data_IF_352332865681
#
_entry.id   IF_352332865681
#
_cell.length_a   1.000
_cell.length_b   1.000
_cell.length_c   1.000
_cell.angle_alpha   90.00
_cell.angle_beta   90.00
_cell.angle_gamma   90.00
#
_symmetry.space_group_name_H-M   'P 1'
#
loop_
_entity.id
_entity.type
_entity.pdbx_description
1 polymer ?
#
# COMPACT_ATOMS: atom_id res chain seq x y z
N UNK A 1 -56.94 12.87 -18.61
CA UNK A 1 -55.76 13.93 -18.91
C UNK A 1 -55.05 14.13 -17.36
N UNK A 2 -55.68 13.86 -16.32
CA UNK A 2 -55.06 14.12 -15.17
C UNK A 2 -54.11 13.18 -15.11
N UNK A 3 -54.17 12.20 -15.16
CA UNK A 3 -53.32 10.82 -14.91
C UNK A 3 -52.16 10.51 -15.83
N UNK A 4 -52.21 11.23 -17.17
CA UNK A 4 -51.17 10.34 -18.06
C UNK A 4 -50.29 11.97 -17.10
N UNK A 5 -50.69 13.26 -17.15
CA UNK A 5 -49.66 14.25 -16.65
C UNK A 5 -48.68 14.21 -15.36
N UNK A 6 -49.93 13.31 -14.19
CA UNK A 6 -48.72 12.90 -12.86
C UNK A 6 -47.87 12.03 -13.36
N UNK A 7 -48.12 10.68 -14.51
CA UNK A 7 -47.02 9.84 -15.12
C UNK A 7 -45.99 10.88 -15.61
N UNK A 8 -46.16 11.38 -16.20
CA UNK A 8 -45.49 12.07 -17.03
C UNK A 8 -44.11 13.01 -16.03
N UNK A 9 -44.93 14.05 -15.41
CA UNK A 9 -44.28 15.05 -14.32
C UNK A 9 -43.59 14.57 -13.30
N UNK A 10 -43.94 13.73 -12.66
CA UNK A 10 -43.40 13.24 -11.36
C UNK A 10 -42.76 11.17 -11.63
N UNK A 11 -43.48 10.77 -12.43
CA UNK A 11 -43.08 9.47 -12.19
C UNK A 11 -41.92 8.97 -13.21
N UNK A 12 -41.71 9.90 -14.34
CA UNK A 12 -40.74 9.64 -15.25
C UNK A 12 -39.43 10.13 -14.66
N UNK A 13 -39.73 11.26 -14.43
CA UNK A 13 -38.36 12.50 -13.95
C UNK A 13 -37.76 11.71 -12.38
N UNK A 14 -38.43 11.04 -11.16
CA UNK A 14 -38.41 10.26 -10.62
C UNK A 14 -37.35 8.68 -10.93
N UNK A 15 -38.05 8.06 -11.97
CA UNK A 15 -37.46 6.66 -12.44
C UNK A 15 -36.62 7.36 -13.25
N UNK A 16 -35.98 8.61 -14.01
CA UNK A 16 -34.67 8.33 -14.49
C UNK A 16 -33.76 8.87 -13.20
N UNK A 17 -33.75 10.07 -11.83
CA UNK A 17 -33.14 10.14 -11.29
C UNK A 17 -32.61 8.56 -9.85
N UNK A 18 -33.67 7.77 -10.31
CA UNK A 18 -33.40 6.18 -9.76
C UNK A 18 -32.43 5.91 -10.55
N UNK A 19 -32.51 5.45 -11.66
CA UNK A 19 -32.00 4.87 -12.40
C UNK A 19 -30.77 5.79 -12.81
N UNK A 20 -30.25 6.70 -13.13
CA UNK A 20 -29.37 7.67 -13.37
C UNK A 20 -28.54 7.91 -12.36
N UNK A 21 -29.26 8.28 -10.96
CA UNK A 21 -27.86 8.63 -9.54
C UNK A 21 -28.06 7.37 -8.97
N UNK A 22 -29.14 6.99 -8.31
CA UNK A 22 -29.43 6.42 -7.15
C UNK A 22 -28.70 4.68 -7.46
N UNK A 23 -29.20 4.26 -8.49
CA UNK A 23 -28.34 2.56 -8.64
C UNK A 23 -27.09 3.16 -9.20
N UNK A 24 -26.49 3.91 -9.63
CA UNK A 24 -25.17 3.84 -10.11
C UNK A 24 -24.23 4.40 -8.64
N UNK A 25 -25.05 4.86 -7.71
CA UNK A 25 -24.04 5.59 -6.47
C UNK A 25 -24.14 4.11 -5.61
N UNK A 26 -25.36 3.29 -5.41
CA UNK A 26 -25.79 2.18 -4.85
C UNK A 26 -24.75 1.32 -5.32
N UNK A 27 -24.52 0.72 -6.67
CA UNK A 27 -23.73 0.22 -6.91
C UNK A 27 -22.29 0.09 -6.55
N UNK A 28 -21.93 1.54 -6.61
CA UNK A 28 -19.98 1.60 -6.33
C UNK A 28 -20.06 1.52 -5.05
N UNK A 29 -21.16 1.86 -3.84
CA UNK A 29 -20.89 1.38 -2.53
C UNK A 29 -21.02 -0.25 -2.17
N UNK A 30 -21.67 -1.06 -3.17
CA UNK A 30 -21.69 -2.32 -3.09
C UNK A 30 -20.21 -3.04 -3.26
N UNK A 31 -19.86 -2.60 -4.63
CA UNK A 31 -18.57 -2.70 -4.99
C UNK A 31 -17.09 -2.39 -4.19
N UNK A 32 -17.25 -1.44 -3.51
CA UNK A 32 -16.16 -1.10 -2.60
C UNK A 32 -16.73 -1.97 -0.98
N UNK A 33 -17.70 -1.68 -1.14
CA UNK A 33 -17.92 -2.80 0.41
C UNK A 33 -17.55 -4.29 -0.12
N UNK A 34 -18.15 -5.00 -1.19
CA UNK A 34 -17.25 -6.39 -1.46
C UNK A 34 -15.69 -6.27 -1.71
N UNK A 35 -15.10 -5.18 -1.91
CA UNK A 35 -13.50 -5.26 -1.61
C UNK A 35 -13.55 -4.99 -0.21
N UNK A 36 -13.64 -3.71 0.01
CA UNK A 36 -12.79 -3.22 1.32
C UNK A 36 -13.59 -3.62 2.64
N UNK A 37 -14.59 -4.00 3.01
CA UNK A 37 -15.42 -4.54 4.06
C UNK A 37 -15.01 -5.88 4.62
N UNK A 38 -13.78 -6.28 4.54
CA UNK A 38 -13.49 -7.57 5.24
C UNK A 38 -12.22 -6.99 6.51
N UNK A 39 -11.82 -7.40 7.37
CA UNK A 39 -10.74 -8.10 8.15
C UNK A 39 -9.65 -9.27 6.80
N UNK A 40 -8.35 -8.33 7.21
CA UNK A 40 -7.67 -8.95 7.05
C UNK A 40 -6.78 -9.81 7.66
N UNK A 41 -6.50 -11.56 7.91
CA UNK A 41 -5.73 -11.94 9.24
C UNK A 41 -4.91 -13.09 8.52
N UNK A 42 -3.58 -12.84 8.71
CA UNK A 42 -2.22 -13.43 8.26
C UNK A 42 -2.90 -14.58 8.45
N UNK A 43 -1.96 -14.92 7.08
CA UNK A 43 -1.77 -16.70 6.96
C UNK A 43 -0.92 -17.37 8.10
N UNK A 44 -1.32 -18.42 8.51
CA UNK A 44 -0.76 -18.86 10.27
C UNK A 44 0.63 -19.27 9.53
N UNK A 45 0.63 -19.98 8.47
CA UNK A 45 2.06 -21.01 7.96
C UNK A 45 2.84 -19.78 7.90
N UNK A 46 2.75 -18.48 7.44
CA UNK A 46 3.84 -17.20 7.01
C UNK A 46 3.76 -16.52 8.37
N UNK A 47 2.87 -16.71 9.60
CA UNK A 47 3.66 -15.68 10.83
C UNK A 47 5.13 -15.89 10.96
N UNK A 48 5.06 -14.56 11.43
CA UNK A 48 7.07 -15.17 12.02
C UNK A 48 6.88 -14.61 13.13
N UNK A 49 8.30 -14.46 14.12
CA UNK A 49 8.16 -14.00 15.31
C UNK A 49 9.44 -13.53 15.96
N UNK A 50 10.39 -12.90 16.54
CA UNK A 50 11.16 -12.24 17.12
C UNK A 50 12.45 -13.74 16.74
N UNK A 51 11.72 -14.38 18.03
CA UNK A 51 12.50 -15.59 18.20
C UNK A 51 13.15 -16.42 17.09
N UNK A 52 12.38 -16.13 15.45
CA UNK A 52 13.01 -16.54 14.45
C UNK A 52 14.29 -16.25 13.54
N UNK A 53 14.69 -14.79 14.35
CA UNK A 53 16.35 -14.04 14.63
C UNK A 53 17.04 -14.12 15.28
N UNK A 54 17.95 -14.12 15.56
CA UNK A 54 18.84 -13.48 16.05
C UNK A 54 18.95 -12.19 16.74
N UNK A 55 18.65 -11.73 17.85
CA UNK A 55 19.17 -10.45 18.22
C UNK A 55 18.42 -9.89 17.38
N UNK A 56 16.59 -9.86 17.37
CA UNK A 56 15.87 -8.91 16.92
C UNK A 56 15.07 -8.59 18.05
N UNK A 57 15.06 -7.41 18.15
CA UNK A 57 13.72 -6.88 19.29
C UNK A 57 12.55 -6.34 18.71
N UNK A 58 11.41 -6.33 19.18
CA UNK A 58 10.31 -5.82 19.05
C UNK A 58 9.42 -4.86 19.94
N UNK A 59 9.38 -3.81 19.79
CA UNK A 59 8.53 -3.06 20.75
C UNK A 59 6.91 -2.55 20.15
N UNK A 60 5.48 -3.45 20.93
CA UNK A 60 4.74 -2.66 20.29
C UNK A 60 4.15 -1.83 20.69
N UNK A 61 3.67 -0.97 19.29
CA UNK A 61 3.42 0.55 19.34
C UNK A 61 1.87 0.45 18.96
N UNK A 62 1.17 1.63 19.85
CA UNK A 62 -0.56 1.69 19.45
C UNK A 62 -0.48 3.72 18.99
N UNK A 63 -1.17 3.80 17.82
CA UNK A 63 -1.88 5.39 17.43
C UNK A 63 -3.06 5.08 16.94
N UNK A 64 -3.38 6.35 16.88
CA UNK A 64 -4.30 6.62 16.30
C UNK A 64 -4.99 6.78 14.33
N UNK A 65 -5.89 6.18 14.39
CA UNK A 65 -5.92 6.56 12.77
C UNK A 65 -6.76 7.91 12.43
N UNK A 66 -7.01 8.41 10.97
CA UNK A 66 -7.70 8.94 10.72
C UNK A 66 -9.15 9.13 11.17
N UNK A 67 -9.71 8.25 12.03
CA UNK A 67 -10.98 8.28 12.65
C UNK A 67 -10.82 7.39 14.04
N UNK A 68 -10.17 7.47 14.57
CA UNK A 68 -9.72 7.12 16.01
C UNK A 68 -10.08 6.01 16.43
N UNK A 69 -9.46 4.79 15.37
CA UNK A 69 -9.22 3.61 15.42
C UNK A 69 -7.78 3.40 16.31
N UNK A 70 -7.39 2.26 16.76
CA UNK A 70 -6.34 2.19 17.53
C UNK A 70 -5.51 1.46 16.30
N UNK A 71 -4.79 1.66 15.52
CA UNK A 71 -3.79 0.78 14.70
C UNK A 71 -2.80 0.32 15.36
N UNK A 72 -2.15 -0.92 15.44
CA UNK A 72 -1.44 -1.17 15.80
C UNK A 72 -0.12 -1.57 15.45
N UNK A 73 1.34 -0.78 15.40
CA UNK A 73 2.61 -0.65 14.79
C UNK A 73 3.71 -1.34 15.84
N UNK A 74 4.64 -2.05 15.15
CA UNK A 74 6.17 -2.62 15.68
C UNK A 74 7.07 -1.74 15.51
N UNK A 75 7.59 -1.23 16.42
CA UNK A 75 9.01 -0.81 16.34
C UNK A 75 10.45 -1.53 16.28
N UNK A 76 11.47 -2.33 15.33
CA UNK A 76 12.02 -3.52 15.52
C UNK A 76 13.48 -2.60 15.84
N UNK A 77 14.19 -2.96 16.49
CA UNK A 77 15.66 -3.15 16.78
C UNK A 77 16.47 -4.33 17.29
N UNK A 78 17.65 -3.80 17.76
CA UNK A 78 18.51 -4.84 18.52
C UNK A 78 19.61 -4.43 19.72
N UNK A 79 19.78 -5.09 20.18
CA UNK A 79 20.87 -4.51 21.27
C UNK A 79 22.53 -3.82 21.30
N UNK A 80 22.70 -4.20 19.94
CA UNK A 80 23.79 -3.59 19.30
C UNK A 80 23.78 -2.40 18.43
N UNK A 81 22.47 -1.98 17.77
CA UNK A 81 22.24 -0.96 16.99
C UNK A 81 22.41 0.40 16.97
N UNK A 82 23.01 0.75 16.18
CA UNK A 82 23.53 2.48 16.34
C UNK A 82 22.62 3.30 15.39
N UNK A 83 21.20 3.57 15.25
CA UNK A 83 20.56 3.82 14.10
C UNK A 83 20.53 5.39 13.76
N UNK A 84 21.31 4.84 12.48
CA UNK A 84 21.46 6.23 11.13
C UNK A 84 19.89 6.77 10.57
N UNK A 85 19.03 5.59 11.04
CA UNK A 85 17.66 6.31 10.75
C UNK A 85 16.58 5.81 11.07
N UNK A 86 15.44 5.34 9.83
CA UNK A 86 14.07 5.07 10.50
C UNK A 86 13.37 4.64 9.18
N UNK A 87 13.18 2.98 8.95
CA UNK A 87 12.81 2.74 7.76
C UNK A 87 11.30 2.48 8.38
N UNK A 88 10.36 2.95 7.33
CA UNK A 88 9.16 2.92 7.96
C UNK A 88 7.98 2.12 6.92
N UNK A 89 7.82 1.03 7.22
CA UNK A 89 7.18 0.03 5.17
C UNK A 89 5.53 0.15 5.57
N UNK A 90 5.07 0.17 4.37
CA UNK A 90 3.72 0.01 4.38
C UNK A 90 3.38 -1.13 3.46
N UNK A 91 2.57 -2.06 3.79
CA UNK A 91 2.48 -3.29 3.77
C UNK A 91 1.53 -3.23 2.16
N UNK A 92 1.40 -4.18 1.70
CA UNK A 92 -0.03 -4.56 0.64
C UNK A 92 -0.88 -4.56 1.23
N UNK A 93 -2.41 -4.78 -0.07
CA UNK A 93 -3.91 -5.25 0.16
C UNK A 93 -3.44 -6.43 0.76
N UNK A 94 -4.47 -7.25 1.60
CA UNK A 94 -4.94 -8.56 2.04
C UNK A 94 -3.37 -9.19 2.70
N UNK A 95 -2.24 -8.30 3.05
CA UNK A 95 -0.99 -8.80 3.72
C UNK A 95 -1.48 -9.33 5.07
N UNK A 96 -2.68 -9.11 5.61
CA UNK A 96 -2.97 -9.85 7.10
C UNK A 96 -2.35 -9.34 8.20
N UNK A 97 -1.47 -8.28 8.07
CA UNK A 97 -0.82 -7.39 8.50
C UNK A 97 0.63 -7.80 8.97
N UNK A 98 1.18 -7.22 9.55
CA UNK A 98 3.18 -6.98 9.28
C UNK A 98 4.15 -7.96 9.70
N UNK A 99 3.22 -9.06 10.35
CA UNK A 99 4.37 -10.05 11.16
C UNK A 99 4.76 -11.23 10.03
N UNK A 100 3.95 -11.37 8.66
CA UNK A 100 5.06 -12.03 7.50
C UNK A 100 6.09 -11.67 6.54
N UNK A 101 6.51 -10.45 6.91
CA UNK A 101 7.79 -9.46 6.86
C UNK A 101 8.91 -8.97 7.23
N UNK A 102 8.78 -10.18 8.65
CA UNK A 102 9.48 -9.79 9.59
C UNK A 102 11.19 -9.76 9.11
N UNK A 103 11.26 -10.43 8.11
CA UNK A 103 12.68 -10.45 7.11
C UNK A 103 13.34 -9.68 6.81
N UNK A 104 11.98 -8.23 6.77
CA UNK A 104 13.22 -6.83 6.45
C UNK A 104 13.16 -5.85 7.46
N UNK A 105 12.34 -6.21 8.43
CA UNK A 105 13.00 -5.85 10.05
C UNK A 105 14.19 -6.19 9.99
N UNK A 106 14.79 -7.51 10.17
CA UNK A 106 16.27 -8.30 10.56
C UNK A 106 16.91 -7.65 9.56
N UNK A 107 16.80 -7.51 8.20
CA UNK A 107 17.94 -6.84 7.06
C UNK A 107 17.92 -5.59 7.46
N UNK A 108 16.92 -4.92 8.02
CA UNK A 108 17.40 -2.87 7.88
C UNK A 108 18.20 -3.12 9.25
N UNK A 109 17.68 -4.07 10.65
CA UNK A 109 18.20 -3.35 12.00
C UNK A 109 19.58 -3.77 11.88
N UNK A 110 20.07 -4.93 10.75
CA UNK A 110 21.22 -5.40 10.90
C UNK A 110 22.07 -4.36 9.93
N UNK A 111 20.88 -3.57 9.17
CA UNK A 111 22.05 -2.77 8.75
C UNK A 111 21.86 -1.57 9.54
N UNK A 112 21.73 -1.11 10.64
CA UNK A 112 21.81 0.22 11.22
C UNK A 112 20.46 1.21 11.18
N UNK A 113 19.75 -0.06 10.64
CA UNK A 113 18.11 1.35 10.54
C UNK A 113 17.06 0.53 12.14
N UNK A 114 16.58 1.36 12.05
CA UNK A 114 15.11 1.08 13.09
C UNK A 114 14.15 0.74 12.19
N UNK A 115 13.55 0.09 12.01
CA UNK A 115 12.32 -0.58 11.02
C UNK A 115 11.20 -0.30 12.16
N UNK A 116 10.01 0.56 11.75
CA UNK A 116 9.24 0.45 11.59
C UNK A 116 8.18 0.15 10.66
N UNK A 117 7.35 -0.70 11.09
CA UNK A 117 5.73 -1.19 10.15
C UNK A 117 4.74 -1.36 11.27
N UNK A 118 3.43 -1.37 11.05
CA UNK A 118 2.36 -1.35 11.23
C UNK A 118 1.34 -2.27 10.36
N UNK A 119 -0.14 -2.86 11.27
CA UNK A 119 -1.44 -3.26 10.53
C UNK A 119 -2.12 -2.37 10.45
N UNK A 120 -2.31 -1.71 8.54
CA UNK A 120 -3.52 -0.80 8.59
C UNK A 120 -4.92 -1.36 9.22
N UNK A 121 -5.50 -0.21 9.16
CA UNK A 121 -6.98 -0.66 9.55
C UNK A 121 -7.50 -1.66 8.72
N UNK A 122 -8.33 -2.40 10.17
CA UNK A 122 -8.99 -3.81 9.42
C UNK A 122 -7.56 -4.69 9.07
N UNK A 123 -6.60 -4.53 9.70
CA UNK A 123 -5.95 -5.43 9.18
C UNK A 123 -5.12 -6.48 11.04
N UNK A 124 -4.74 -7.26 10.60
CA UNK A 124 -3.61 -7.93 12.02
C UNK A 124 -4.69 -7.69 13.08
N UNK A 125 -3.84 -6.90 13.89
CA UNK A 125 -4.23 -6.49 15.64
C UNK A 125 -5.16 -4.88 15.73
N UNK A 126 -4.36 -4.01 14.53
CA UNK A 126 -5.43 -2.94 14.08
C UNK A 126 -7.18 -2.68 13.67
N UNK A 127 -7.25 -2.38 14.67
CA UNK A 127 -9.25 -2.09 14.97
C UNK A 127 -9.82 -1.69 13.97
N UNK A 128 -10.98 -1.92 13.76
CA UNK A 128 -11.75 -1.54 12.19
C UNK A 128 -12.33 -2.58 11.39
N UNK A 129 -13.35 -2.93 11.04
CA UNK A 129 -14.46 -4.10 10.10
C UNK A 129 -14.13 -3.93 8.59
N UNK A 130 -13.62 -2.28 8.35
CA UNK A 130 -13.77 -2.25 7.35
C UNK A 130 -12.20 -1.20 6.83
N UNK A 131 -11.54 -1.70 5.61
CA UNK A 131 -10.76 -1.09 4.78
C UNK A 131 -11.02 0.04 4.27
N UNK A 132 -11.98 0.52 3.84
CA UNK A 132 -12.78 1.70 3.62
C UNK A 132 -12.20 1.83 2.15
N UNK A 133 -11.10 1.76 1.61
CA UNK A 133 -10.64 1.56 0.14
C UNK A 133 -8.97 2.45 0.16
N UNK A 134 -8.49 2.24 -0.91
CA UNK A 134 -6.70 2.46 -1.02
C UNK A 134 -6.01 3.58 -0.67
N UNK A 135 -7.31 4.88 -0.40
CA UNK A 135 -6.38 6.01 0.29
C UNK A 135 -6.51 5.60 1.62
N UNK A 136 -6.93 4.68 2.17
CA UNK A 136 -7.17 4.21 3.52
C UNK A 136 -5.25 4.47 4.13
N UNK A 137 -5.05 3.29 3.37
CA UNK A 137 -3.41 3.24 3.47
C UNK A 137 -2.57 4.49 3.13
N UNK A 138 -2.98 5.33 2.54
CA UNK A 138 -2.14 6.63 2.81
C UNK A 138 -2.23 7.45 3.78
N UNK A 139 -3.58 7.51 4.43
CA UNK A 139 -3.80 8.06 6.12
C UNK A 139 -3.47 7.15 6.72
N UNK A 140 -3.37 5.81 6.69
CA UNK A 140 -2.95 5.04 7.62
C UNK A 140 -1.25 5.55 8.15
N UNK A 141 -0.34 5.32 6.91
CA UNK A 141 0.73 5.98 6.42
C UNK A 141 1.13 7.49 7.34
N UNK A 142 0.13 8.06 7.39
CA UNK A 142 -0.15 9.74 7.68
C UNK A 142 0.25 9.72 8.96
N UNK A 143 -0.62 8.26 9.70
CA UNK A 143 -0.31 7.96 11.01
C UNK A 143 1.02 8.23 11.81
N UNK A 144 1.39 6.96 11.20
CA UNK A 144 2.30 6.26 11.44
C UNK A 144 3.45 6.75 11.34
N UNK A 145 3.45 7.67 10.21
CA UNK A 145 5.20 8.96 10.55
C UNK A 145 5.26 9.56 11.27
N UNK A 146 3.71 10.55 11.74
CA UNK A 146 3.52 11.17 12.69
C UNK A 146 3.96 10.42 13.76
N UNK A 147 3.78 9.60 14.22
CA UNK A 147 3.89 8.34 15.60
C UNK A 147 5.58 7.94 15.31
N UNK A 148 6.09 8.03 14.86
CA UNK A 148 7.65 7.62 14.86
C UNK A 148 8.11 8.74 14.63
N UNK A 149 7.54 10.40 14.55
CA UNK A 149 8.00 11.91 15.24
C UNK A 149 7.71 12.03 16.31
N UNK A 150 7.06 11.22 17.19
CA UNK A 150 6.84 11.57 18.06
C UNK A 150 7.69 10.75 19.20
N UNK A 151 8.30 9.30 19.03
CA UNK A 151 8.70 8.48 19.70
C UNK A 151 10.53 9.05 20.03
N UNK A 152 10.00 8.65 21.43
CA UNK A 152 11.52 9.26 21.92
C UNK A 152 13.33 9.19 21.17
N UNK A 153 12.65 7.46 20.73
CA UNK A 153 13.74 6.53 19.99
C UNK A 153 14.11 7.21 18.42
N UNK A 154 12.71 7.56 18.09
CA UNK A 154 12.63 8.05 16.40
C UNK A 154 12.68 9.54 15.76
N UNK A 155 12.85 10.56 17.22
CA UNK A 155 12.12 11.62 16.70
C UNK A 155 12.91 12.23 16.13
N UNK A 156 14.04 12.05 16.18
CA UNK A 156 15.30 12.61 15.66
C UNK A 156 16.18 12.02 14.68
N UNK A 157 15.44 11.33 13.88
CA UNK A 157 15.97 10.46 12.87
C UNK A 157 15.38 10.81 11.55
N UNK A 158 16.37 10.98 10.38
CA UNK A 158 15.67 10.60 9.13
C UNK A 158 14.92 9.28 8.73
N UNK A 159 13.70 9.77 7.89
CA UNK A 159 12.61 8.98 7.90
C UNK A 159 12.83 8.47 6.50
N UNK A 160 13.09 7.27 5.98
CA UNK A 160 12.82 6.07 4.63
C UNK A 160 11.75 5.43 4.53
N UNK A 161 10.80 5.60 3.23
CA UNK A 161 9.62 4.79 3.22
C UNK A 161 9.86 3.73 2.19
N UNK A 162 9.51 2.55 2.58
CA UNK A 162 9.39 1.57 2.13
C UNK A 162 8.03 0.57 1.60
N UNK A 163 7.40 0.27 0.45
CA UNK A 163 5.93 0.42 0.42
C UNK A 163 5.74 -1.03 -0.80
N UNK A 164 5.24 -1.88 -0.64
CA UNK A 164 4.66 -2.80 -1.81
C UNK A 164 3.36 -2.63 -2.23
N UNK A 165 3.05 -2.59 -3.21
CA UNK A 165 1.68 -2.66 -4.08
C UNK A 165 0.91 -1.42 -3.38
N UNK A 166 -0.08 -1.61 -2.66
CA UNK A 166 -0.99 -0.70 -2.10
C UNK A 166 0.24 -0.23 -1.12
N UNK A 167 0.98 -0.65 -0.53
CA UNK A 167 2.00 0.48 0.12
C UNK A 167 3.01 1.35 -0.87
N UNK A 168 2.82 0.29 -2.15
CA UNK A 168 3.81 1.64 -2.84
C UNK A 168 3.02 2.41 -3.38
N UNK A 169 1.60 2.71 -3.55
CA UNK A 169 1.37 4.10 -3.50
C UNK A 169 0.73 4.73 -2.47
N UNK A 170 0.96 4.26 -1.21
CA UNK A 170 0.91 5.14 -0.52
C UNK A 170 1.84 5.71 0.13
N UNK A 171 3.48 5.37 -0.26
CA UNK A 171 4.54 6.12 0.22
C UNK A 171 4.63 6.88 -0.79
N UNK A 172 4.50 6.79 -1.86
CA UNK A 172 4.60 8.70 -2.77
C UNK A 172 3.54 9.10 -2.14
N UNK A 173 2.21 8.37 -2.62
CA UNK A 173 0.88 9.70 -2.44
C UNK A 173 0.89 10.65 -0.96
N UNK A 174 1.79 9.88 0.43
CA UNK A 174 1.95 10.37 1.69
C UNK A 174 2.96 11.35 1.80
N UNK A 175 3.66 11.48 0.73
CA UNK A 175 4.93 12.69 1.05
C UNK A 175 3.89 14.42 0.25
N UNK A 176 2.64 14.13 -0.38
CA UNK A 176 2.30 15.58 0.02
C UNK A 176 1.78 15.85 1.48
N UNK A 177 2.05 15.45 2.42
CA UNK A 177 1.86 15.45 3.62
C UNK A 177 2.89 15.51 4.50
N UNK A 178 4.07 14.83 4.08
CA UNK A 178 5.49 14.73 4.88
C UNK A 178 6.46 14.59 3.43
N UNK A 179 6.56 15.94 2.99
CA UNK A 179 7.81 16.44 2.26
C UNK A 179 9.44 16.31 3.08
N UNK A 180 9.10 16.22 4.14
CA UNK A 180 10.58 15.99 4.50
C UNK A 180 11.10 14.41 4.93
N UNK A 181 10.55 13.41 4.16
CA UNK A 181 10.77 11.54 4.32
C UNK A 181 12.09 12.29 3.21
N UNK A 182 13.14 11.25 3.14
CA UNK A 182 14.50 11.36 2.58
C UNK A 182 14.59 10.51 1.49
N UNK A 183 13.82 9.40 1.85
CA UNK A 183 13.81 8.60 0.46
C UNK A 183 12.46 7.57 0.30
N UNK A 184 12.44 7.11 -0.60
CA UNK A 184 11.16 6.24 -1.05
C UNK A 184 11.47 5.62 -1.81
N UNK A 185 11.17 3.81 -1.06
CA UNK A 185 11.34 3.07 -2.51
C UNK A 185 9.95 2.68 -2.69
N UNK A 186 9.57 2.31 -4.03
CA UNK A 186 7.85 1.97 -4.34
C UNK A 186 7.88 0.73 -4.84
N UNK A 187 7.57 -0.88 -4.25
CA UNK A 187 7.91 -2.00 -5.09
C UNK A 187 6.39 -1.85 -5.41
N UNK A 188 6.11 -2.03 -6.78
CA UNK A 188 5.13 -2.88 -7.94
C UNK A 188 3.77 -1.67 -7.23
N UNK A 189 4.12 -0.42 -6.93
CA UNK A 189 3.29 0.46 -6.65
C UNK A 189 2.06 1.13 -7.88
N UNK A 190 1.70 1.62 -7.81
CA UNK A 190 0.20 2.29 -8.76
C UNK A 190 0.30 3.47 -8.51
N UNK A 191 0.07 4.37 -9.21
CA UNK A 191 -0.11 6.50 -9.26
C UNK A 191 -1.35 6.49 -8.18
N UNK A 192 -2.89 6.20 -8.44
CA UNK A 192 -4.18 6.45 -7.74
C UNK A 192 -4.85 5.25 -7.85
N UNK A 193 -5.51 5.81 -6.57
CA UNK A 193 -6.88 5.05 -6.37
C UNK A 193 -7.88 5.01 -7.28
N UNK A 194 -8.21 5.40 -7.84
CA UNK A 194 -9.45 5.84 -8.83
C UNK A 194 -8.39 5.00 -10.19
N UNK A 195 -7.53 5.69 -10.80
CA UNK A 195 -6.91 5.20 -11.54
C UNK A 195 -6.82 3.22 -11.65
N UNK A 196 -6.55 2.88 -10.60
CA UNK A 196 -6.18 1.55 -10.55
C UNK A 196 -7.47 0.63 -10.02
N UNK A 197 -8.63 1.66 -9.59
CA UNK A 197 -10.10 0.78 -9.62
C UNK A 197 -10.51 0.86 -10.96
N UNK A 198 -10.58 1.92 -11.63
CA UNK A 198 -11.10 1.95 -13.06
C UNK A 198 -10.52 1.64 -14.02
N UNK A 199 -9.45 0.66 -13.78
CA UNK A 199 -8.73 -0.21 -14.83
C UNK A 199 -9.48 -1.62 -14.64
N UNK A 200 -9.05 -1.61 -13.10
CA UNK A 200 -9.82 -2.93 -12.83
C UNK A 200 -11.27 -3.45 -13.15
N UNK A 201 -11.83 -2.32 -12.93
CA UNK A 201 -13.57 -2.24 -13.55
C UNK A 201 -13.45 -2.41 -14.87
N UNK A 202 -12.12 -1.93 -15.92
CA UNK A 202 -12.57 -1.75 -17.25
C UNK A 202 -12.18 -3.66 -17.92
N UNK A 203 -11.28 -4.03 -16.92
CA UNK A 203 -11.03 -5.41 -17.44
C UNK A 203 -12.52 -6.23 -17.12
N UNK A 204 -13.30 -6.15 -16.05
CA UNK A 204 -14.25 -6.62 -15.93
C UNK A 204 -15.81 -6.63 -16.76
N UNK A 205 -15.81 -5.26 -16.89
CA UNK A 205 -17.36 -4.48 -17.58
C UNK A 205 -17.24 -4.00 -18.51
N UNK A 206 -15.61 -3.37 -19.04
CA UNK A 206 -15.86 -2.97 -20.82
C UNK A 206 -16.00 -1.09 -20.14
N UNK A 207 -14.70 -0.55 -21.21
CA UNK A 207 -14.96 1.03 -20.88
C UNK A 207 -15.89 1.80 -21.26
N UNK A 208 -16.99 1.21 -21.54
CA UNK A 208 -18.44 2.17 -21.72
C UNK A 208 -18.91 2.09 -19.96
N UNK A 209 -18.98 1.22 -19.65
CA UNK A 209 -19.98 1.25 -18.14
C UNK A 209 -18.82 1.21 -17.45
N UNK A 210 -17.60 1.46 -17.35
CA UNK A 210 -16.68 2.05 -16.30
C UNK A 210 -16.54 3.52 -16.35
N UNK A 211 -16.38 4.13 -17.46
CA UNK A 211 -16.66 5.59 -18.09
C UNK A 211 -17.94 6.74 -17.41
N UNK A 212 -19.04 5.51 -17.46
CA UNK A 212 -20.41 5.74 -17.42
C UNK A 212 -20.44 5.90 -15.69
N UNK A 213 -20.12 4.99 -15.03
CA UNK A 213 -19.58 4.74 -13.62
C UNK A 213 -18.93 5.93 -13.01
N UNK A 214 -17.74 6.35 -13.40
CA UNK A 214 -16.56 6.77 -12.83
C UNK A 214 -17.31 8.32 -11.96
N UNK A 215 -18.16 8.95 -12.21
CA UNK A 215 -18.70 10.44 -11.36
C UNK A 215 -19.23 9.38 -10.37
N UNK A 216 -19.50 8.40 -10.48
CA UNK A 216 -20.58 8.11 -8.84
C UNK A 216 -19.46 7.61 -8.10
N UNK A 217 -17.87 6.98 -8.81
CA UNK A 217 -16.91 6.37 -7.50
C UNK A 217 -16.43 7.54 -6.88
N UNK A 218 -16.25 9.05 -8.04
CA UNK A 218 -15.87 10.20 -7.26
C UNK A 218 -16.47 10.71 -6.24
N UNK A 219 -18.02 10.37 -6.26
CA UNK A 219 -18.72 11.02 -5.49
C UNK A 219 -18.79 10.17 -4.37
N UNK A 220 -18.64 8.73 -4.11
CA UNK A 220 -18.48 7.70 -3.09
C UNK A 220 -16.85 8.06 -2.42
N UNK A 221 -16.16 8.02 -3.12
CA UNK A 221 -14.66 8.41 -2.71
C UNK A 221 -14.58 9.52 -1.69
N UNK A 222 -15.03 10.83 -3.01
CA UNK A 222 -15.43 12.20 -1.65
C UNK A 222 -15.87 11.95 -0.60
N UNK A 223 -17.17 11.19 -0.40
CA UNK A 223 -17.69 11.11 0.63
C UNK A 223 -17.31 10.12 2.03
N UNK A 224 -16.20 9.41 1.39
CA UNK A 224 -15.24 8.62 2.67
C UNK A 224 -13.99 9.08 2.77
N UNK A 225 -13.45 9.60 1.92
CA UNK A 225 -12.26 10.49 2.03
C UNK A 225 -12.01 12.17 2.32
N UNK A 226 -13.35 12.77 2.17
CA UNK A 226 -13.40 14.16 1.47
C UNK A 226 -12.26 14.03 0.25
N UNK A 227 -11.45 15.37 0.62
CA UNK A 227 -10.70 15.61 -0.56
C UNK A 227 -9.32 15.11 -0.78
N UNK A 228 -9.28 14.02 0.25
CA UNK A 228 -7.79 13.06 0.00
C UNK A 228 -8.27 11.90 -0.54
N UNK A 229 -9.33 11.90 -1.21
CA UNK A 229 -9.92 10.94 -2.47
C UNK A 229 -8.63 11.37 -3.79
N UNK A 230 -8.18 12.23 -3.62
CA UNK A 230 -7.66 12.68 -4.80
C UNK A 230 -5.81 12.55 -5.06
N UNK A 231 -5.32 12.18 -3.70
CA UNK A 231 -4.13 11.69 -3.05
C UNK A 231 -3.14 10.85 -4.24
N UNK A 232 -2.57 11.32 -5.28
CA UNK A 232 -1.40 10.55 -5.99
C UNK A 232 0.17 10.39 -6.00
N UNK A 233 0.74 9.42 -6.58
CA UNK A 233 2.07 9.61 -5.56
C UNK A 233 2.62 10.38 -6.99
N UNK A 234 2.07 10.60 -7.72
CA UNK A 234 3.15 12.01 -8.70
C UNK A 234 2.76 13.44 -8.12
N UNK A 235 1.42 13.53 -7.15
CA UNK A 235 1.58 15.08 -7.07
C UNK A 235 2.88 14.77 -5.34
N UNK A 236 2.55 13.46 -4.80
CA UNK A 236 3.63 13.83 -3.48
C UNK A 236 4.88 13.70 -3.94
N UNK A 237 5.13 12.94 -5.06
CA UNK A 237 7.06 12.90 -5.55
C UNK A 237 7.36 14.55 -5.79
N UNK A 238 6.24 15.47 -6.73
CA UNK A 238 6.08 16.52 -6.93
C UNK A 238 6.54 17.54 -5.93
N UNK A 239 5.53 17.39 -4.43
CA UNK A 239 5.77 17.91 -2.97
C UNK A 239 7.27 17.87 -2.85
N UNK A 240 7.80 16.59 -2.90
CA UNK A 240 9.11 16.87 -1.85
C UNK A 240 10.31 16.28 -2.57
N UNK A 241 11.66 16.52 -2.06
CA UNK A 241 12.66 16.46 -2.54
C UNK A 241 13.62 14.88 -2.05
N UNK A 242 12.87 14.13 -1.69
CA UNK A 242 13.22 13.21 -1.33
C UNK A 242 13.69 12.17 -3.02
N UNK A 243 15.10 11.27 -2.33
CA UNK A 243 15.28 10.34 -3.32
C UNK A 243 14.38 9.15 -3.60
N UNK A 244 14.10 8.50 -5.03
CA UNK A 244 12.75 7.48 -4.87
C UNK A 244 13.31 6.76 -6.12
N UNK A 245 13.00 5.15 -5.68
CA UNK A 245 13.23 3.80 -6.15
C UNK A 245 12.00 3.37 -6.93
N UNK A 246 11.76 3.03 -7.70
CA UNK A 246 10.71 2.85 -8.33
C UNK A 246 10.99 0.55 -9.19
N UNK A 247 10.04 0.18 -8.32
CA UNK A 247 10.56 -1.29 -8.68
C UNK A 247 9.44 -1.86 -9.27
N UNK A 248 9.57 -2.87 -10.24
CA UNK A 248 8.57 -3.09 -10.88
C UNK A 248 8.79 -4.15 -11.34
N UNK A 249 7.88 -5.57 -11.60
CA UNK A 249 8.30 -7.07 -12.64
C UNK A 249 6.94 -6.25 -13.76
N UNK A 250 7.68 -6.61 -14.86
CA UNK A 250 7.10 -6.75 -15.94
C UNK A 250 6.17 -7.32 -16.01
N UNK A 251 6.56 -8.62 -15.02
CA UNK A 251 4.98 -10.05 -15.43
C UNK A 251 4.26 -9.47 -14.29
N UNK A 252 3.90 -8.56 -14.06
CA UNK A 252 3.20 -8.11 -12.83
C UNK A 252 1.70 -8.23 -13.42
N UNK A 253 1.23 -9.45 -12.81
CA UNK A 253 -0.57 -9.23 -13.49
C UNK A 253 -1.72 -9.38 -12.56
N UNK A 254 -1.06 -8.22 -11.47
CA UNK A 254 -1.90 -7.40 -10.46
C UNK A 254 -2.03 -6.19 -10.73
N UNK A 255 -0.86 -5.58 -11.15
CA UNK A 255 -0.66 -4.15 -11.16
C UNK A 255 0.00 -3.64 -12.20
N UNK A 256 -0.55 -3.61 -13.57
CA UNK A 256 -0.24 -3.51 -14.77
C UNK A 256 0.61 -1.96 -14.88
N UNK A 257 2.13 -2.30 -15.10
CA UNK A 257 2.81 -1.04 -14.97
C UNK A 257 2.58 0.32 -15.70
N UNK A 258 1.71 0.02 -16.66
CA UNK A 258 0.83 1.58 -16.91
C UNK A 258 0.00 2.55 -15.96
N UNK A 259 0.08 1.80 -14.55
CA UNK A 259 -0.60 2.19 -13.84
C UNK A 259 0.26 2.94 -12.62
N UNK A 260 1.77 2.88 -13.23
CA UNK A 260 2.81 2.81 -11.28
C UNK A 260 3.71 2.99 -12.59
N UNK A 261 4.91 2.19 -12.54
CA UNK A 261 5.86 2.48 -13.56
C UNK A 261 5.87 3.46 -13.91
N UNK A 262 5.42 3.25 -15.57
CA UNK A 262 5.30 4.08 -16.82
C UNK A 262 5.04 5.35 -16.57
N UNK A 263 3.79 5.71 -15.52
CA UNK A 263 3.33 6.91 -15.58
C UNK A 263 4.45 7.67 -14.68
N UNK A 264 5.16 7.24 -13.80
CA UNK A 264 6.59 7.43 -12.98
C UNK A 264 7.52 7.95 -14.08
N UNK A 265 8.15 6.89 -14.63
CA UNK A 265 8.79 6.79 -15.73
C UNK A 265 8.57 7.88 -16.83
N UNK A 266 7.54 8.43 -17.29
CA UNK A 266 7.37 9.31 -18.30
C UNK A 266 7.58 10.83 -17.56
N UNK A 267 6.92 10.80 -16.57
CA UNK A 267 6.92 12.39 -15.66
C UNK A 267 8.56 12.41 -15.17
N UNK A 268 9.24 11.64 -14.95
CA UNK A 268 10.44 11.59 -13.67
C UNK A 268 11.66 10.74 -14.66
N UNK A 269 11.74 10.45 -15.41
CA UNK A 269 12.95 9.65 -16.09
C UNK A 269 14.37 10.83 -16.69
N UNK A 270 13.87 11.84 -16.48
CA UNK A 270 15.17 12.91 -16.37
C UNK A 270 15.37 14.18 -14.70
N UNK A 271 14.49 13.37 -13.96
CA UNK A 271 14.84 13.77 -12.43
C UNK A 271 15.87 12.86 -11.68
N UNK A 272 17.01 13.63 -11.62
CA UNK A 272 18.42 12.47 -11.22
C UNK A 272 17.97 12.16 -9.45
N UNK A 273 16.63 12.72 -8.65
CA UNK A 273 16.65 12.35 -7.97
C UNK A 273 15.97 10.52 -7.94
N UNK A 274 15.72 10.12 -9.22
CA UNK A 274 14.51 8.73 -9.61
C UNK A 274 15.55 8.15 -9.94
N UNK A 275 15.61 6.48 -9.39
CA UNK A 275 16.23 5.34 -10.28
C UNK A 275 14.89 4.19 -10.53
N UNK A 276 14.92 3.99 -11.88
CA UNK A 276 13.94 2.61 -11.90
C UNK A 276 14.33 1.65 -12.36
N UNK A 277 14.08 0.29 -12.12
CA UNK A 277 14.19 -0.97 -11.60
C UNK A 277 13.25 -1.86 -12.11
N UNK A 278 13.74 -2.45 -13.65
CA UNK A 278 12.20 -3.34 -13.78
C UNK A 278 13.11 -4.94 -13.44
N UNK A 279 12.41 -5.77 -13.01
CA UNK A 279 12.46 -6.90 -13.07
C UNK A 279 11.71 -8.13 -13.94
N UNK A 280 12.24 -8.88 -14.47
CA UNK A 280 11.60 -10.13 -15.21
C UNK A 280 11.23 -11.49 -14.15
N UNK A 281 9.80 -11.64 -14.37
CA UNK A 281 9.72 -13.40 -13.96
C UNK A 281 9.57 -13.08 -12.58
N UNK A 282 9.43 -11.75 -11.74
CA UNK A 282 8.95 -11.70 -10.45
C UNK A 282 7.54 -11.61 -9.79
N UNK A 283 6.58 -11.38 -11.13
CA UNK A 283 5.08 -11.41 -10.38
C UNK A 283 5.00 -9.95 -9.29
N UNK A 284 4.20 -10.30 -8.93
CA UNK A 284 3.07 -8.96 -8.01
C UNK A 284 3.58 -9.58 -6.16
N UNK A 285 3.04 -10.71 -6.14
CA UNK A 285 2.92 -11.18 -4.58
C UNK A 285 4.18 -11.12 -3.90
N UNK A 286 4.74 -11.57 -4.19
CA UNK A 286 6.37 -12.05 -3.56
C UNK A 286 7.83 -11.20 -4.06
N UNK A 287 7.54 -10.84 -4.74
CA UNK A 287 8.68 -9.89 -5.73
C UNK A 287 9.97 -9.58 -5.06
N UNK A 288 9.64 -9.46 -3.53
CA UNK A 288 10.87 -9.31 -2.78
C UNK A 288 11.83 -10.47 -2.27
N UNK A 289 10.78 -11.92 -2.81
CA UNK A 289 12.08 -13.31 -2.31
C UNK A 289 12.52 -13.68 -3.47
N UNK A 290 13.73 -13.80 -3.39
CA UNK A 290 14.30 -14.76 -4.14
C UNK A 290 13.71 -16.42 -4.82
N UNK A 291 14.40 -16.73 -6.14
CA UNK A 291 13.77 -17.30 -6.50
C UNK A 291 13.35 -18.21 -6.41
N UNK A 292 13.90 -18.98 -5.46
CA UNK A 292 13.65 -20.39 -4.61
C UNK A 292 12.35 -20.09 -3.78
N UNK A 293 12.98 -19.34 -3.15
CA UNK A 293 11.86 -19.04 -1.62
C UNK A 293 10.47 -18.74 -2.36
N UNK A 294 10.28 -17.91 -3.71
CA UNK A 294 8.86 -16.87 -4.42
C UNK A 294 7.98 -18.80 -4.86
N UNK A 295 9.34 -19.91 -5.60
CA UNK A 295 8.33 -21.34 -6.35
C UNK A 295 8.12 -21.44 -5.49
N UNK A 296 8.49 -21.41 -4.26
CA UNK A 296 7.98 -21.96 -2.70
C UNK A 296 6.45 -21.48 -2.64
N UNK A 297 6.56 -20.49 -2.10
CA UNK A 297 5.50 -19.90 -1.94
C UNK A 297 4.08 -20.28 -3.04
N UNK A 298 4.64 -19.82 -4.23
CA UNK A 298 3.82 -19.85 -5.18
C UNK A 298 3.37 -21.27 -5.59
N UNK A 299 4.05 -22.58 -5.26
CA UNK A 299 3.41 -23.77 -5.06
C UNK A 299 2.12 -24.18 -3.88
N UNK A 300 2.90 -23.44 -2.69
CA UNK A 300 1.61 -23.43 -1.67
C UNK A 300 0.83 -22.86 -1.45
N UNK A 301 0.31 -22.06 -2.56
CA UNK A 301 -0.81 -21.41 -2.60
C UNK A 301 -1.69 -21.61 -4.08
N UNK A 302 -0.85 -22.29 -4.89
CA UNK A 302 -1.40 -23.50 -5.74
C UNK A 302 -1.59 -24.55 -5.41
N UNK A 303 -1.32 -24.93 -4.28
CA UNK A 303 -1.74 -26.69 -3.23
C UNK A 303 -0.69 -27.55 -4.17
N UNK A 304 0.47 -26.94 -4.50
CA UNK A 304 1.51 -27.67 -5.08
C UNK A 304 2.36 -28.20 -4.20
N UNK A 305 2.46 -28.02 -2.78
CA UNK A 305 3.54 -27.94 -2.32
C UNK A 305 3.44 -27.70 -0.71
N UNK A 306 4.29 -27.55 0.29
CA UNK A 306 4.43 -27.40 1.89
C UNK A 306 4.99 -26.22 1.60
N UNK A 307 4.44 -25.54 2.52
CA UNK A 307 5.35 -24.19 3.20
C UNK A 307 6.35 -24.70 4.07
N UNK A 308 7.68 -23.92 3.48
CA UNK A 308 8.99 -24.13 4.40
C UNK A 308 9.38 -23.01 5.04
N UNK A 309 9.17 -23.05 6.43
CA UNK A 309 9.79 -21.39 7.08
C UNK A 309 10.80 -21.49 6.66
N UNK A 310 11.63 -21.84 7.05
CA UNK A 310 13.17 -21.63 6.85
C UNK A 310 13.42 -21.13 5.21
N UNK A 311 13.19 -21.60 4.36
CA UNK A 311 13.86 -21.32 3.35
C UNK A 311 12.76 -19.97 3.17
N UNK A 312 11.78 -19.22 3.83
CA UNK A 312 10.80 -18.43 3.81
C UNK A 312 11.54 -17.14 4.14
N UNK A 313 12.52 -17.33 5.66
CA UNK A 313 12.95 -16.64 6.91
C UNK A 313 14.12 -15.93 6.10
N UNK A 314 15.34 -17.04 5.00
CA UNK A 314 15.98 -16.71 4.01
C UNK A 314 16.06 -16.46 2.76
N UNK A 315 14.60 -16.19 2.44
CA UNK A 315 14.46 -15.92 1.20
C UNK A 315 14.33 -14.69 0.88
N UNK A 316 14.80 -13.91 1.23
CA UNK A 316 15.25 -12.17 1.34
C UNK A 316 15.61 -12.46 -0.12
N UNK A 317 15.48 -11.31 -1.36
CA UNK A 317 15.97 -10.94 -2.44
C UNK A 317 17.06 -10.00 -2.08
N UNK A 318 18.47 -10.25 -1.38
CA UNK A 318 19.24 -9.38 -1.43
C UNK A 318 20.23 -8.39 -2.19
N UNK A 319 19.82 -8.60 -3.29
CA UNK A 319 20.09 -7.88 -4.25
C UNK A 319 19.13 -6.93 -4.69
N UNK A 320 18.35 -6.98 -4.97
CA UNK A 320 16.72 -6.56 -4.65
C UNK A 320 17.23 -5.29 -3.18
N UNK A 321 17.58 -5.92 -2.03
CA UNK A 321 16.92 -5.08 -0.76
C UNK A 321 18.71 -4.49 -0.83
N UNK A 322 19.32 -4.66 -1.27
CA UNK A 322 21.13 -3.81 -1.54
C UNK A 322 20.92 -2.38 -1.99
N UNK A 323 20.11 -2.91 -3.06
CA UNK A 323 19.81 -1.90 -3.94
C UNK A 323 19.02 -0.40 -3.03
N UNK A 324 17.90 -0.98 -2.29
CA UNK A 324 16.78 -0.31 -1.14
C UNK A 324 17.76 0.32 -0.27
N UNK A 325 18.94 -0.34 0.46
CA UNK A 325 19.72 0.15 1.38
C UNK A 325 20.63 1.58 0.69
N UNK A 326 21.42 0.56 -0.36
CA UNK A 326 22.04 1.74 -1.00
C UNK A 326 21.37 2.92 -0.99
N UNK A 327 19.88 3.13 -1.55
CA UNK A 327 19.25 4.34 -1.40
C UNK A 327 19.13 4.73 -0.33
N UNK A 328 18.78 4.60 0.46
CA UNK A 328 18.72 4.77 1.77
C UNK A 328 19.72 5.48 2.54
N UNK A 329 20.87 4.46 2.51
CA UNK A 329 22.27 5.23 3.00
C UNK A 329 22.76 6.54 2.25
N UNK A 330 22.25 6.66 0.85
CA UNK A 330 22.95 7.80 -0.25
C UNK A 330 22.05 9.14 0.20
N UNK A 331 20.92 8.59 1.43
CA UNK A 331 19.45 9.72 1.55
C UNK A 331 19.57 10.66 3.24
N UNK A 332 20.81 9.95 3.78
CA UNK A 332 21.08 10.61 5.17
C UNK A 332 21.87 11.78 5.23
#
# INVERSE_FOLDING_TARGET
MKKKRIILCTVIPLALVLFFFVIPLALSVIINNALFKKRSEINTDMKLSTSDFSNLLCEDVTFNSNKNEELHGYLYSSDTLTPKGVVVYAHGYNAGGSNSTMMFANFFVSNDYYYFTYDITANGLSEGNNQRGLVQGVLDLDKAISCVKTMDKTKDKPIMLLGHSWGGYSVGAVLKMHPDVRAVCSLAGFNSALDLMASNARKKVGSFLTNASLPYLKIYENWVFGKNYKLNAIDGFKNSNCKVLIMHSTDDNIIDMDYGYNKYYKEFKDDSRFKFVKYENKKHGFMFLNDDARVMVENYYDNKGSFDKSLYINGLDLDMFNQILDLFNNSL
#
